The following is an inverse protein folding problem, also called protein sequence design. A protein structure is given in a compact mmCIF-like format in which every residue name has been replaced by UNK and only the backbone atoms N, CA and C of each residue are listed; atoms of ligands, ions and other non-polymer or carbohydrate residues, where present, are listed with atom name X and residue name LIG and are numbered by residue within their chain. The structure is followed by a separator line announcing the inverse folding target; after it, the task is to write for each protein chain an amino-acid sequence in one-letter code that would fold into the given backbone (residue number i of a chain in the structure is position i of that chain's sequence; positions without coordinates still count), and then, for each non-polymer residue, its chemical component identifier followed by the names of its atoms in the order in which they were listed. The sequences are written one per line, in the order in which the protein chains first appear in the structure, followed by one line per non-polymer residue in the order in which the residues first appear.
data_IF_931902313231
#
_entry.id   IF_931902313231
#
_cell.length_a   1.000
_cell.length_b   1.000
_cell.length_c   1.000
_cell.angle_alpha   90.00
_cell.angle_beta   90.00
_cell.angle_gamma   90.00
#
_symmetry.space_group_name_H-M   'P 1'
#
loop_
_entity.id
_entity.type
_entity.pdbx_description
1 polymer ?
#
# COMPACT_ATOMS: atom_id res chain seq x y z
N UNK A 1 40.00 16.48 -9.52
CA UNK A 1 39.10 15.66 -9.26
C UNK A 1 38.44 16.29 -8.12
N UNK A 2 37.30 17.02 -8.52
CA UNK A 2 36.55 17.25 -7.49
C UNK A 2 35.54 16.10 -6.96
N UNK A 3 35.86 16.39 -5.76
CA UNK A 3 35.66 15.19 -5.09
C UNK A 3 33.63 15.50 -4.83
N UNK A 4 32.83 14.29 -5.02
CA UNK A 4 31.83 14.31 -5.17
C UNK A 4 30.74 14.72 -3.49
N UNK A 5 30.03 14.72 -3.19
CA UNK A 5 29.51 14.87 -1.92
C UNK A 5 28.99 14.12 -1.47
N UNK A 6 28.97 13.54 -0.08
CA UNK A 6 28.38 12.53 0.57
C UNK A 6 26.89 12.70 0.13
N UNK A 7 26.33 11.51 -0.14
CA UNK A 7 24.90 10.97 -0.43
C UNK A 7 23.95 11.50 0.51
N UNK A 8 24.08 11.17 1.76
CA UNK A 8 23.38 11.27 2.77
C UNK A 8 23.16 12.87 3.50
N UNK A 9 23.54 13.73 3.08
CA UNK A 9 23.62 15.21 3.30
C UNK A 9 22.57 15.38 1.70
N UNK A 10 22.13 14.56 1.36
CA UNK A 10 20.94 15.38 0.35
C UNK A 10 19.78 14.34 0.09
N UNK A 11 20.04 13.39 0.09
CA UNK A 11 19.01 12.06 -0.55
C UNK A 11 18.56 11.30 0.87
N UNK A 12 16.92 11.86 1.40
CA UNK A 12 16.05 10.71 1.89
C UNK A 12 15.31 10.02 1.54
N UNK A 13 16.19 8.41 1.83
CA UNK A 13 16.04 7.22 1.46
C UNK A 13 14.22 6.72 1.73
N UNK A 14 14.10 7.65 3.18
CA UNK A 14 12.91 6.99 4.03
C UNK A 14 11.38 7.18 2.93
N UNK A 15 10.59 6.35 3.49
CA UNK A 15 9.38 6.80 2.58
C UNK A 15 8.15 7.34 3.72
N UNK A 16 7.59 8.54 3.26
CA UNK A 16 7.21 9.59 4.14
C UNK A 16 5.01 9.10 3.12
N UNK A 17 4.13 9.19 4.22
CA UNK A 17 3.04 8.84 3.96
C UNK A 17 2.33 9.35 4.69
N UNK A 18 1.16 10.46 3.80
CA UNK A 18 0.20 11.48 5.05
C UNK A 18 -1.09 10.67 5.01
N UNK A 19 -1.15 10.80 6.44
CA UNK A 19 -2.72 10.29 6.95
C UNK A 19 -3.03 11.27 7.82
N UNK A 20 -4.48 11.92 7.80
CA UNK A 20 -5.32 12.39 8.64
C UNK A 20 -4.54 14.13 8.88
N UNK A 21 -3.68 14.32 7.85
CA UNK A 21 -2.88 15.53 8.30
C UNK A 21 -1.64 15.42 8.90
N UNK A 22 -1.25 14.37 8.95
CA UNK A 22 0.10 13.48 10.26
C UNK A 22 1.16 12.89 8.92
N UNK A 23 2.38 12.97 8.85
CA UNK A 23 3.39 12.36 7.60
C UNK A 23 4.07 11.91 8.58
N UNK A 24 3.84 10.25 8.60
CA UNK A 24 4.19 9.84 9.06
C UNK A 24 5.58 8.56 8.26
N UNK A 25 6.60 8.88 8.77
CA UNK A 25 8.49 8.22 8.05
C UNK A 25 8.26 7.19 8.06
N UNK A 26 8.55 6.10 7.33
CA UNK A 26 8.51 4.59 7.55
C UNK A 26 10.37 4.91 7.30
N UNK A 27 11.26 3.94 7.95
CA UNK A 27 12.45 4.31 7.61
C UNK A 27 12.88 3.11 6.41
N UNK A 28 13.84 3.29 5.66
CA UNK A 28 14.06 2.89 4.31
C UNK A 28 15.22 1.63 5.17
N UNK A 29 14.50 0.21 4.54
CA UNK A 29 15.27 -1.26 5.30
C UNK A 29 16.54 -0.96 4.82
N UNK A 30 17.58 -1.54 5.28
CA UNK A 30 19.15 -1.71 5.20
C UNK A 30 18.74 -3.08 3.92
N UNK A 31 20.13 -3.02 3.37
CA UNK A 31 20.25 -3.57 1.76
C UNK A 31 19.87 -5.32 1.92
N UNK A 32 20.26 -6.02 2.95
CA UNK A 32 19.54 -7.64 3.52
C UNK A 32 17.89 -7.24 3.51
N UNK A 33 17.28 -6.68 4.22
CA UNK A 33 16.22 -6.65 4.43
C UNK A 33 15.45 -6.34 3.27
N UNK A 34 15.95 -5.03 2.12
CA UNK A 34 15.47 -5.10 0.91
C UNK A 34 15.77 -5.90 0.19
N UNK A 35 16.88 -6.77 0.08
CA UNK A 35 17.14 -8.08 -0.67
C UNK A 35 15.74 -9.13 -0.52
N UNK A 36 15.41 -9.31 0.89
CA UNK A 36 14.28 -10.22 1.10
C UNK A 36 12.79 -9.89 0.88
N UNK A 37 12.46 -8.74 0.87
CA UNK A 37 11.40 -7.65 0.57
C UNK A 37 11.29 -7.49 -1.17
N UNK A 38 12.22 -8.14 -1.95
CA UNK A 38 12.54 -7.96 -3.11
C UNK A 38 11.87 -9.42 -3.63
N UNK A 39 12.24 -10.39 -2.88
CA UNK A 39 11.69 -12.25 -2.83
C UNK A 39 10.45 -11.84 -2.86
N UNK A 40 10.10 -11.17 -1.02
CA UNK A 40 8.59 -11.30 -0.76
C UNK A 40 7.58 -10.39 -1.34
N UNK A 41 8.12 -9.84 -2.25
CA UNK A 41 6.46 -8.50 -3.42
C UNK A 41 6.50 -9.59 -4.07
N UNK A 42 7.14 -10.63 -4.68
CA UNK A 42 7.38 -11.74 -5.80
C UNK A 42 6.32 -13.34 -5.21
N UNK A 43 6.21 -12.97 -4.30
CA UNK A 43 5.56 -14.33 -3.50
C UNK A 43 4.05 -13.95 -3.84
N UNK A 44 3.21 -15.01 -4.62
CA UNK A 44 1.75 -14.96 -4.24
C UNK A 44 1.23 -15.83 -3.65
N UNK A 45 1.82 -16.42 -2.83
CA UNK A 45 1.63 -17.28 -1.84
C UNK A 45 1.32 -17.13 0.16
N UNK A 46 1.88 -15.90 0.19
CA UNK A 46 1.21 -15.07 1.40
C UNK A 46 0.44 -15.37 1.63
N UNK A 47 -0.10 -15.95 2.74
CA UNK A 47 -1.13 -16.07 3.88
C UNK A 47 -1.31 -14.90 4.27
N UNK A 48 -2.65 -13.99 4.70
CA UNK A 48 -3.13 -12.79 5.37
C UNK A 48 -2.03 -12.93 6.66
N UNK A 49 -1.75 -13.65 7.48
CA UNK A 49 -0.92 -13.58 8.36
C UNK A 49 0.31 -13.41 8.51
N UNK A 50 1.09 -14.07 7.77
CA UNK A 50 1.92 -13.39 7.34
C UNK A 50 2.23 -12.32 6.61
N UNK A 51 1.15 -11.27 5.82
CA UNK A 51 1.15 -10.38 5.52
C UNK A 51 1.38 -8.97 6.43
N UNK A 52 0.36 -9.76 7.28
CA UNK A 52 -0.37 -8.78 8.16
C UNK A 52 1.76 -8.68 9.13
N UNK A 53 2.10 -10.14 9.67
CA UNK A 53 3.16 -10.17 10.29
C UNK A 53 4.11 -8.95 9.25
N UNK A 54 4.42 -9.16 7.92
CA UNK A 54 5.34 -8.28 7.45
C UNK A 54 5.04 -6.86 7.36
N UNK A 55 3.65 -6.12 7.39
CA UNK A 55 3.31 -4.75 7.39
C UNK A 55 3.55 -4.63 9.02
N UNK A 56 3.34 -5.01 10.14
CA UNK A 56 4.18 -5.04 11.33
C UNK A 56 5.30 -4.86 11.42
N UNK A 57 5.88 -5.23 10.51
CA UNK A 57 7.58 -5.49 10.51
C UNK A 57 8.12 -4.08 10.14
N UNK A 58 7.60 -4.12 8.68
CA UNK A 58 8.08 -2.83 7.82
C UNK A 58 7.77 -1.38 8.53
N UNK A 59 6.57 -1.22 9.15
CA UNK A 59 5.94 -0.07 9.73
C UNK A 59 6.77 0.50 11.25
N UNK A 60 6.90 -0.32 11.92
CA UNK A 60 8.03 -0.83 12.97
C UNK A 60 7.40 0.38 14.38
N UNK A 61 8.61 0.77 14.40
CA UNK A 61 7.47 1.91 15.27
C UNK A 61 6.30 3.08 15.01
N UNK A 62 6.23 3.14 13.32
CA UNK A 62 5.16 4.02 13.23
C UNK A 62 4.30 3.47 13.67
N UNK A 63 3.51 2.34 13.25
CA UNK A 63 2.89 1.30 13.66
C UNK A 63 2.04 1.98 15.17
N UNK A 64 3.12 2.34 16.07
CA UNK A 64 2.82 2.40 17.93
C UNK A 64 1.81 3.85 17.69
N UNK A 65 2.87 4.83 16.25
CA UNK A 65 2.28 6.29 16.57
C UNK A 65 1.31 6.40 15.47
N UNK A 66 0.71 5.79 14.72
CA UNK A 66 -0.82 5.43 13.74
C UNK A 66 -1.67 5.16 14.87
N UNK A 67 -1.33 4.01 15.95
CA UNK A 67 -2.24 3.91 16.83
C UNK A 67 -2.39 4.59 18.00
N UNK A 68 -1.75 5.62 18.57
CA UNK A 68 -1.92 6.33 19.31
C UNK A 68 -2.61 7.48 18.66
N UNK A 69 -2.41 8.11 17.32
CA UNK A 69 -3.05 9.13 16.60
C UNK A 69 -4.22 7.88 16.04
N UNK A 70 -5.33 7.45 16.78
CA UNK A 70 -6.28 6.81 16.00
C UNK A 70 -6.56 6.38 14.49
N UNK A 71 -5.39 6.14 14.14
CA UNK A 71 -5.48 5.65 12.49
C UNK A 71 -6.01 4.45 12.82
N UNK A 72 -7.45 4.30 11.94
CA UNK A 72 -7.89 2.52 11.68
C UNK A 72 -7.00 1.93 10.73
N UNK A 73 -7.32 0.71 11.44
CA UNK A 73 -6.65 -0.66 11.44
C UNK A 73 -6.04 -1.23 9.36
N UNK A 74 -7.20 -0.56 8.89
CA UNK A 74 -7.37 -1.03 7.41
C UNK A 74 -6.21 0.25 6.55
N UNK A 75 -5.96 1.63 7.21
CA UNK A 75 -5.02 2.34 6.53
C UNK A 75 -3.76 2.21 7.05
N UNK A 76 -3.46 1.46 8.20
CA UNK A 76 -2.06 1.02 8.71
C UNK A 76 -1.93 0.27 7.83
N UNK A 77 -2.43 -0.96 7.55
CA UNK A 77 -2.93 -2.11 6.72
C UNK A 77 -1.89 -1.00 4.91
N UNK A 78 -3.00 -0.65 4.39
CA UNK A 78 -2.59 0.44 3.46
C UNK A 78 -1.58 0.78 3.46
N UNK A 79 -1.05 1.21 4.30
CA UNK A 79 0.32 2.19 4.28
C UNK A 79 1.41 1.08 4.69
N UNK A 80 1.51 0.11 5.34
CA UNK A 80 2.52 -1.26 5.72
C UNK A 80 2.78 -1.96 3.99
N UNK A 81 1.49 -2.24 3.24
CA UNK A 81 1.54 -2.92 1.72
C UNK A 81 2.08 -1.77 0.52
N UNK A 82 2.40 -0.38 0.93
CA UNK A 82 2.66 0.67 0.12
C UNK A 82 4.15 0.04 0.65
N UNK A 83 4.43 0.07 1.79
CA UNK A 83 5.93 0.33 1.88
C UNK A 83 6.40 -1.00 1.68
N UNK A 84 6.36 -2.16 1.55
CA UNK A 84 6.93 -3.37 1.34
C UNK A 84 6.53 -3.24 0.01
N UNK A 85 5.83 -2.46 -0.98
CA UNK A 85 5.91 -2.71 -2.57
C UNK A 85 6.94 -1.51 -2.56
N UNK A 86 7.06 -0.31 -1.76
CA UNK A 86 7.99 0.62 -2.19
C UNK A 86 9.08 -0.32 -2.62
N UNK A 87 9.59 -0.59 -1.24
CA UNK A 87 11.32 -0.95 -1.06
C UNK A 87 11.75 -2.55 -1.18
N UNK A 88 10.17 -3.57 -1.78
CA UNK A 88 10.79 -4.44 -1.85
C UNK A 88 10.27 -4.63 -3.61
N UNK A 89 9.88 -3.60 -3.81
CA UNK A 89 9.63 -3.72 -5.39
C UNK A 89 10.31 -2.84 -6.37
N UNK A 90 9.61 -1.20 -6.28
CA UNK A 90 9.81 -0.04 -6.83
C UNK A 90 9.12 0.86 -6.12
N UNK A 91 9.49 2.50 -6.27
CA UNK A 91 8.93 3.46 -5.81
C UNK A 91 7.46 3.50 -6.15
N UNK A 92 7.48 3.23 -7.72
CA UNK A 92 6.32 3.30 -8.42
C UNK A 92 5.06 2.15 -8.09
N UNK A 93 5.75 1.31 -7.71
CA UNK A 93 4.94 0.20 -7.01
C UNK A 93 3.98 0.98 -6.07
N UNK A 94 5.15 1.01 -5.26
CA UNK A 94 4.31 1.80 -3.54
C UNK A 94 3.87 2.74 -4.00
N UNK A 95 3.88 3.57 -5.15
CA UNK A 95 2.83 5.20 -5.37
C UNK A 95 1.90 4.32 -6.07
N UNK A 96 1.98 3.53 -7.00
CA UNK A 96 0.71 3.22 -7.53
C UNK A 96 -0.16 2.57 -6.48
N UNK A 97 0.30 1.75 -5.44
CA UNK A 97 -0.96 1.26 -4.76
C UNK A 97 -1.37 2.35 -3.56
N UNK A 98 -0.45 2.75 -3.21
CA UNK A 98 -1.32 4.24 -2.64
C UNK A 98 -2.27 4.79 -3.09
N UNK A 99 -1.58 5.36 -4.37
CA UNK A 99 -2.76 6.37 -5.31
C UNK A 99 -4.30 5.23 -5.65
N UNK A 100 -3.97 4.06 -5.61
CA UNK A 100 -5.35 3.26 -6.48
C UNK A 100 -5.39 2.27 -6.20
N UNK A 101 -5.17 2.15 -4.89
CA UNK A 101 -5.33 0.30 -4.28
C UNK A 101 -7.12 0.33 -3.97
N UNK A 102 -8.10 1.25 -4.60
CA UNK A 102 -9.09 1.56 -4.69
C UNK A 102 -10.06 1.44 -5.74
N UNK A 103 -9.47 2.15 -6.62
CA UNK A 103 -9.86 2.21 -8.05
C UNK A 103 -10.04 0.92 -8.86
N UNK A 104 -9.69 -0.30 -8.20
CA UNK A 104 -10.64 -1.55 -8.65
C UNK A 104 -11.98 -1.26 -7.99
N UNK A 105 -12.01 -1.50 -6.89
CA UNK A 105 -13.74 -1.03 -5.74
C UNK A 105 -14.29 -0.06 -6.61
N UNK A 106 -14.11 0.77 -6.89
CA UNK A 106 -14.87 1.68 -7.64
C UNK A 106 -15.27 1.05 -9.31
N UNK A 107 -14.23 0.19 -10.25
CA UNK A 107 -14.54 -0.07 -11.79
C UNK A 107 -15.51 -1.38 -11.11
N UNK A 108 -15.71 -2.06 -9.98
CA UNK A 108 -16.20 -3.27 -9.89
C UNK A 108 -17.91 -2.51 -9.32
N UNK A 109 -17.88 -1.50 -8.67
CA UNK A 109 -19.41 -1.16 -8.56
C UNK A 109 -19.68 -0.68 -9.26
N UNK A 110 -18.84 0.16 -10.46
CA UNK A 110 -19.83 0.51 -11.56
C UNK A 110 -20.38 -0.34 -12.56
N UNK A 111 -19.70 -2.00 -12.97
CA UNK A 111 -20.02 -2.84 -13.76
C UNK A 111 -21.03 -3.76 -12.81
N UNK A 112 -21.06 -3.42 -11.44
CA UNK A 112 -22.56 -4.20 -10.60
C UNK A 112 -23.83 -3.03 -10.79
N UNK A 113 -23.63 -1.88 -10.70
CA UNK A 113 -24.68 -0.68 -11.46
C UNK A 113 -25.03 -0.87 -12.80
N UNK A 114 -24.52 -1.33 -13.87
CA UNK A 114 -24.61 -0.98 -14.88
C UNK A 114 -25.46 -2.72 -15.45
N UNK A 115 -24.79 -3.50 -14.58
CA UNK A 115 -25.86 -4.97 -14.48
C UNK A 115 -27.03 -4.95 -13.71
N UNK A 116 -26.90 -4.09 -12.78
CA UNK A 116 -28.43 -3.95 -12.26
C UNK A 116 -29.59 -3.19 -13.06
N UNK A 117 -29.19 -2.52 -13.99
CA UNK A 117 -30.47 -1.91 -14.85
C UNK A 117 -30.91 -2.68 -16.21
N UNK A 118 -30.21 -3.61 -16.47
CA UNK A 118 -30.68 -4.36 -17.47
C UNK A 118 -31.71 -5.13 -17.21
N UNK A 119 -31.76 -5.43 -15.83
CA UNK A 119 -33.27 -6.32 -15.64
C UNK A 119 -34.36 -6.28 -15.19
N UNK A 120 -34.91 -4.86 -15.09
CA UNK A 120 -35.83 -4.07 -15.21
C UNK A 120 -37.42 -4.23 -16.35
N UNK A 121 -36.74 -4.83 -17.33
CA UNK A 121 -38.04 -5.17 -18.65
C UNK A 121 -37.68 -6.54 -19.22
N UNK A 122 -38.41 -7.49 -18.17
CA UNK A 122 -40.03 -8.40 -18.75
C UNK A 122 -40.49 -9.14 -17.59
N UNK A 123 -41.67 -7.67 -17.58
CA UNK A 123 -43.01 -8.90 -17.36
C UNK A 123 -43.78 -7.77 -17.98
N UNK A 124 -44.81 -8.76 -18.95
CA UNK A 124 -45.83 -8.59 -19.40
C UNK A 124 -46.33 -8.99 -20.41
N UNK A 125 -46.70 -10.55 -20.60
CA UNK A 125 -47.77 -10.78 -21.21
C UNK A 125 -48.54 -12.02 -20.72
N UNK A 126 -50.16 -12.18 -20.21
CA UNK A 126 -50.97 -12.72 -19.96
C UNK A 126 -51.88 -12.86 -20.63
N UNK A 127 -52.11 -14.00 -20.47
CA UNK A 127 -53.55 -14.61 -21.46
C UNK A 127 -53.21 -15.00 -23.02
#
# INVERSE_FOLDING_TARGET
MAALRDLTEFYDPDLSLPIGGVLYKITCPGITEADRLRSLVADETLTTAQEYAEVVKILGPVREEMARNGVPDTMAMHAGRTALLHFGGSPDMGRAHWQFAQLADFVDIQAMLDAGTDDTTTETKAD
#
